data_IF_978787603628
#
_entry.id   IF_978787603628
#
_cell.length_a   1.000
_cell.length_b   1.000
_cell.length_c   1.000
_cell.angle_alpha   90.00
_cell.angle_beta   90.00
_cell.angle_gamma   90.00
#
_symmetry.space_group_name_H-M   'P 1'
#
loop_
_entity.id
_entity.type
_entity.pdbx_description
1 polymer ?
#
# COMPACT_ATOMS: atom_id res chain seq x y z
N UNK A 1 -7.60 -4.63 -15.50
CA UNK A 1 -6.53 -4.70 -14.36
C UNK A 1 -5.85 -3.56 -14.74
N UNK A 2 -5.58 -3.46 -16.14
CA UNK A 2 -4.68 -2.14 -16.83
C UNK A 2 -5.74 -1.00 -16.87
N UNK A 3 -6.73 -1.35 -16.58
CA UNK A 3 -7.47 -0.14 -16.18
C UNK A 3 -7.20 0.72 -15.14
N UNK A 4 -7.76 -0.10 -14.48
CA UNK A 4 -7.48 0.11 -12.39
C UNK A 4 -5.96 0.83 -12.02
N UNK A 5 -5.24 0.27 -12.34
CA UNK A 5 -3.60 0.45 -12.49
C UNK A 5 -3.65 1.86 -12.95
N UNK A 6 -4.22 2.00 -14.25
CA UNK A 6 -3.71 3.34 -14.93
C UNK A 6 -4.66 4.35 -14.22
N UNK A 7 -5.61 4.36 -13.42
CA UNK A 7 -6.73 4.88 -13.05
C UNK A 7 -5.52 5.58 -11.20
N UNK A 8 -5.44 4.80 -10.38
CA UNK A 8 -4.63 4.92 -9.46
C UNK A 8 -3.35 5.75 -9.95
N UNK A 9 -2.69 5.35 -10.79
CA UNK A 9 -1.28 6.72 -11.37
C UNK A 9 -2.37 7.88 -11.59
N UNK A 10 -2.97 7.68 -12.45
CA UNK A 10 -3.73 8.65 -12.55
C UNK A 10 -4.72 9.84 -11.66
N UNK A 11 -4.80 8.75 -10.20
CA UNK A 11 -5.58 9.77 -9.26
C UNK A 11 -4.54 10.46 -8.51
N UNK A 12 -3.34 9.58 -8.24
CA UNK A 12 -2.51 10.30 -7.54
C UNK A 12 -1.24 11.38 -8.04
N UNK A 13 -1.48 11.42 -9.78
CA UNK A 13 -0.74 12.12 -10.67
C UNK A 13 -0.28 13.82 -9.90
N UNK A 14 -1.21 13.94 -9.67
CA UNK A 14 -1.38 15.45 -9.11
C UNK A 14 -0.83 15.78 -7.46
N UNK A 15 -0.70 14.75 -7.20
CA UNK A 15 -0.35 15.12 -5.22
C UNK A 15 0.90 15.95 -5.46
N UNK A 16 1.19 16.57 -3.96
CA UNK A 16 1.98 17.75 -4.22
C UNK A 16 3.00 17.08 -3.42
N UNK A 17 4.61 17.73 -3.93
CA UNK A 17 5.25 17.26 -2.34
C UNK A 17 4.90 17.50 -1.07
N UNK A 18 5.31 16.41 -0.36
CA UNK A 18 5.47 16.35 0.69
C UNK A 18 3.97 15.28 1.53
N UNK A 19 3.37 15.10 0.19
CA UNK A 19 1.94 13.94 0.50
C UNK A 19 2.55 12.85 0.82
N UNK A 20 1.90 12.40 1.67
CA UNK A 20 1.62 10.71 2.00
C UNK A 20 0.33 10.12 1.76
N UNK A 21 0.07 9.33 0.65
CA UNK A 21 -0.88 8.31 0.87
C UNK A 21 -0.69 7.19 1.44
N UNK A 22 -1.66 6.75 2.45
CA UNK A 22 -1.59 5.81 2.84
C UNK A 22 -2.67 4.30 2.47
N UNK A 23 -2.97 3.55 1.76
CA UNK A 23 -3.65 2.68 1.66
C UNK A 23 -3.35 1.53 2.58
N UNK A 24 -4.94 1.48 3.26
CA UNK A 24 -5.03 -0.04 3.77
C UNK A 24 -5.92 -0.89 2.72
N UNK A 25 -5.77 -2.36 2.59
CA UNK A 25 -6.62 -3.28 2.16
C UNK A 25 -6.58 -3.97 3.40
N UNK A 26 -7.66 -4.18 3.43
CA UNK A 26 -8.34 -5.06 4.30
C UNK A 26 -8.91 -6.63 3.71
N UNK A 27 -8.54 -7.70 4.25
CA UNK A 27 -9.31 -8.65 3.45
C UNK A 27 -10.09 -9.63 4.98
N UNK A 28 -11.11 -9.67 4.94
CA UNK A 28 -11.69 -10.58 5.84
C UNK A 28 -12.30 -11.79 5.35
N UNK A 29 -12.07 -13.19 5.71
CA UNK A 29 -12.67 -14.20 5.92
C UNK A 29 -13.97 -14.06 6.12
N UNK A 30 -15.17 -13.98 5.33
CA UNK A 30 -16.48 -14.45 5.73
C UNK A 30 -17.43 -15.51 5.32
N UNK A 31 -18.31 -16.29 6.32
CA UNK A 31 -19.16 -16.89 5.80
C UNK A 31 -20.28 -16.44 4.99
N UNK A 32 -20.65 -15.99 3.47
CA UNK A 32 -21.90 -16.26 2.95
C UNK A 32 -23.14 -16.68 3.53
N UNK A 33 -23.76 -15.49 3.70
CA UNK A 33 -25.25 -15.65 4.49
C UNK A 33 -26.45 -15.25 3.57
N UNK A 34 -27.21 -15.47 3.06
CA UNK A 34 -28.63 -15.17 2.53
C UNK A 34 -29.23 -14.24 3.27
N UNK A 35 -29.71 -12.81 2.66
CA UNK A 35 -30.50 -11.94 3.19
C UNK A 35 -29.87 -10.99 4.44
N UNK A 36 -28.27 -11.24 4.86
CA UNK A 36 -27.61 -10.29 6.34
C UNK A 36 -26.94 -9.16 5.27
N UNK A 37 -27.93 -8.25 4.56
CA UNK A 37 -27.44 -7.36 3.83
C UNK A 37 -26.30 -6.56 3.61
N UNK A 38 -26.03 -7.17 2.39
CA UNK A 38 -24.92 -6.60 2.18
C UNK A 38 -24.65 -5.69 0.77
N UNK A 39 -26.20 -6.22 -0.04
CA UNK A 39 -26.35 -5.81 -1.72
C UNK A 39 -25.11 -5.90 -2.34
N UNK A 40 -24.75 -7.19 -2.15
CA UNK A 40 -23.92 -7.62 -2.89
C UNK A 40 -24.18 -8.26 -4.36
N UNK A 41 -23.66 -8.08 -5.46
CA UNK A 41 -23.87 -9.57 -6.48
C UNK A 41 -24.70 -10.29 -6.29
N UNK A 42 -23.97 -11.54 -5.39
CA UNK A 42 -24.33 -12.91 -4.66
C UNK A 42 -25.99 -12.88 -4.13
N UNK A 43 -26.14 -11.77 -3.67
CA UNK A 43 -27.72 -11.37 -3.32
C UNK A 43 -28.78 -11.15 -4.12
N UNK A 44 -28.36 -11.21 -5.24
CA UNK A 44 -28.93 -10.77 -6.96
C UNK A 44 -29.30 -12.00 -7.40
N UNK A 45 -28.33 -13.04 -7.26
CA UNK A 45 -28.49 -14.29 -8.12
C UNK A 45 -28.83 -15.15 -7.27
N UNK A 46 -29.45 -15.93 -7.64
CA UNK A 46 -30.13 -17.37 -6.73
C UNK A 46 -29.02 -17.82 -6.12
N UNK A 47 -28.36 -17.41 -5.15
CA UNK A 47 -27.27 -17.61 -4.03
C UNK A 47 -27.56 -18.53 -3.34
N UNK A 48 -28.24 -19.67 -3.16
CA UNK A 48 -28.53 -20.68 -2.33
C UNK A 48 -27.10 -21.73 -2.29
N UNK A 49 -26.96 -21.60 -3.56
CA UNK A 49 -25.75 -22.41 -3.37
C UNK A 49 -24.12 -21.87 -2.52
N UNK A 50 -24.19 -20.52 -2.73
CA UNK A 50 -23.05 -19.97 -1.86
C UNK A 50 -23.61 -20.10 -0.10
N UNK A 51 -24.90 -20.33 0.31
CA UNK A 51 -25.16 -20.46 1.81
C UNK A 51 -23.64 -21.14 2.64
N UNK A 52 -23.49 -20.58 3.38
CA UNK A 52 -22.23 -20.96 3.92
C UNK A 52 -20.72 -21.26 3.54
N UNK A 53 -20.68 -20.65 2.57
CA UNK A 53 -19.41 -20.51 1.90
C UNK A 53 -18.70 -19.30 2.34
N UNK A 54 -17.33 -20.04 2.48
CA UNK A 54 -16.32 -18.87 2.65
C UNK A 54 -16.31 -18.05 0.92
N UNK A 55 -16.00 -16.79 1.47
CA UNK A 55 -15.69 -15.79 0.68
C UNK A 55 -14.82 -14.77 1.56
N UNK A 56 -14.10 -14.17 0.50
CA UNK A 56 -12.93 -12.86 1.05
C UNK A 56 -13.96 -11.47 0.89
N UNK A 57 -14.02 -10.68 1.94
CA UNK A 57 -14.56 -9.48 2.18
C UNK A 57 -13.56 -8.31 1.94
N UNK A 58 -13.19 -7.82 1.34
CA UNK A 58 -12.49 -6.33 0.62
C UNK A 58 -12.78 -5.19 0.74
N UNK A 59 -12.03 -4.42 1.96
CA UNK A 59 -12.60 -3.27 1.99
C UNK A 59 -10.71 -2.36 2.08
N UNK A 60 -11.11 -1.01 1.52
CA UNK A 60 -9.66 -0.60 0.77
C UNK A 60 -9.90 0.83 1.07
N UNK A 61 -9.01 1.68 2.65
CA UNK A 61 -9.00 3.14 2.52
C UNK A 61 -7.74 3.17 2.21
N UNK A 62 -8.10 4.82 1.74
CA UNK A 62 -7.45 5.68 1.79
C UNK A 62 -6.89 7.15 2.63
N UNK A 63 -5.62 6.75 3.16
CA UNK A 63 -5.58 7.93 3.94
C UNK A 63 -4.57 9.21 3.30
N UNK A 64 -5.13 10.55 3.51
CA UNK A 64 -3.89 11.13 2.66
C UNK A 64 -3.77 12.31 3.75
N UNK A 65 -2.31 12.56 3.85
CA UNK A 65 -1.50 13.10 4.69
C UNK A 65 -0.39 13.80 4.41
N UNK A 66 -1.01 15.29 4.43
CA UNK A 66 0.03 16.45 4.22
C UNK A 66 1.28 17.00 5.29
N UNK A 67 2.41 16.77 4.81
CA UNK A 67 3.90 17.22 5.48
C UNK A 67 4.25 18.06 5.73
N UNK A 68 5.07 18.91 5.96
CA UNK A 68 6.11 20.00 6.33
C UNK A 68 5.33 21.22 6.02
N UNK A 69 4.37 21.24 6.65
CA UNK A 69 3.63 22.55 7.28
C UNK A 69 4.87 23.40 7.69
N UNK A 70 5.40 24.69 7.24
CA UNK A 70 6.31 25.52 8.12
C UNK A 70 5.63 26.06 9.31
N UNK A 71 4.57 26.39 9.27
CA UNK A 71 3.57 27.34 10.23
C UNK A 71 3.37 26.44 11.51
N UNK A 72 2.90 25.19 11.18
CA UNK A 72 2.99 23.85 12.54
C UNK A 72 4.40 23.48 12.88
N UNK A 73 5.51 23.42 12.16
CA UNK A 73 6.94 22.94 12.65
C UNK A 73 6.93 24.18 14.05
N UNK A 74 7.27 25.40 13.36
CA UNK A 74 7.12 26.94 14.35
C UNK A 74 6.40 26.80 15.98
N UNK A 75 5.28 26.82 15.56
CA UNK A 75 4.62 26.35 16.96
C UNK A 75 4.61 25.12 17.65
N UNK A 76 4.54 24.50 17.30
CA UNK A 76 5.42 23.15 17.96
C UNK A 76 6.38 23.49 18.68
N UNK A 77 7.29 24.26 18.35
CA UNK A 77 8.85 24.68 18.99
C UNK A 77 8.34 25.71 20.10
N UNK A 78 7.78 26.80 19.44
CA UNK A 78 7.47 28.18 20.84
C UNK A 78 6.39 28.21 21.69
N UNK A 79 5.65 27.48 21.78
CA UNK A 79 4.63 27.21 23.24
C UNK A 79 3.03 26.64 22.62
N UNK A 80 2.96 25.30 23.19
CA UNK A 80 1.39 24.76 23.01
C UNK A 80 0.27 25.50 22.91
N UNK A 81 0.81 26.86 23.74
CA UNK A 81 -0.83 27.94 23.96
C UNK A 81 -0.46 29.20 23.16
N UNK A 82 0.48 28.98 22.07
CA UNK A 82 0.53 30.33 21.06
C UNK A 82 -0.05 29.57 19.89
N UNK A 83 -1.20 29.21 19.55
CA UNK A 83 -1.60 28.72 18.65
C UNK A 83 -2.55 29.46 18.18
N UNK A 84 -1.50 30.62 16.73
CA UNK A 84 -2.01 31.35 16.64
C UNK A 84 -2.40 31.20 15.52
N UNK A 85 -3.92 31.18 14.89
CA UNK A 85 -4.66 30.93 13.67
C UNK A 85 -4.06 31.49 12.12
N UNK A 86 -2.47 31.41 12.18
CA UNK A 86 -2.39 32.16 10.50
C UNK A 86 -1.44 31.08 10.40
N UNK A 87 -2.09 30.40 9.76
CA UNK A 87 -1.17 29.96 8.39
C UNK A 87 -0.51 30.50 7.49
N UNK A 88 0.58 30.42 7.66
CA UNK A 88 2.19 31.07 6.52
C UNK A 88 1.37 30.99 4.63
N UNK A 89 1.19 32.14 4.14
CA UNK A 89 0.79 32.17 2.56
C UNK A 89 0.85 31.34 2.02
N UNK A 90 2.40 30.15 2.33
CA UNK A 90 3.06 29.26 1.73
C UNK A 90 2.49 27.77 2.11
N UNK A 91 1.76 28.08 3.37
CA UNK A 91 1.40 26.72 3.83
C UNK A 91 -0.27 26.84 3.07
N UNK A 92 -1.19 27.85 3.07
CA UNK A 92 -2.60 27.88 2.19
C UNK A 92 -2.10 27.42 1.03
N UNK A 93 -0.82 27.47 0.55
CA UNK A 93 -1.11 27.14 -1.12
C UNK A 93 -0.80 25.65 -1.19
N UNK A 94 -0.19 25.30 -0.35
CA UNK A 94 0.13 23.84 -0.01
C UNK A 94 -0.71 22.80 0.12
N UNK A 95 -1.81 23.36 1.47
CA UNK A 95 -2.97 22.87 1.57
C UNK A 95 -4.02 22.94 0.54
N UNK A 96 -4.37 24.09 -0.02
CA UNK A 96 -4.76 24.23 -1.34
C UNK A 96 -4.70 23.44 -2.75
N UNK A 97 -3.33 22.99 -2.84
CA UNK A 97 -3.16 21.81 -3.90
C UNK A 97 -3.19 20.82 -3.18
N UNK A 98 -3.28 20.52 -2.08
CA UNK A 98 -3.29 18.58 -1.32
C UNK A 98 -4.76 18.68 -1.23
N UNK A 99 -5.80 19.92 -1.65
CA UNK A 99 -7.04 19.30 -1.27
C UNK A 99 -7.37 18.73 -2.23
N UNK A 100 -7.39 20.02 -3.73
CA UNK A 100 -7.19 20.12 -4.81
C UNK A 100 -6.75 18.63 -5.77
N UNK A 101 -5.84 17.89 -4.90
CA UNK A 101 -4.91 16.80 -5.36
C UNK A 101 -5.81 15.70 -4.86
N UNK A 102 -6.58 15.71 -3.74
CA UNK A 102 -7.25 14.85 -3.44
C UNK A 102 -8.67 14.86 -3.74
N UNK A 103 -9.54 15.90 -4.48
CA UNK A 103 -10.51 16.23 -5.10
C UNK A 103 -10.49 15.58 -6.49
N UNK A 104 -9.61 15.46 -7.24
CA UNK A 104 -8.95 15.17 -8.60
C UNK A 104 -8.97 13.51 -7.98
N UNK A 105 -8.11 12.95 -7.33
CA UNK A 105 -7.91 11.64 -6.72
C UNK A 105 -9.58 10.63 -6.64
N UNK A 106 -10.41 11.30 -5.77
CA UNK A 106 -11.82 10.90 -5.77
C UNK A 106 -12.40 10.92 -7.17
N UNK A 107 -12.13 12.13 -7.62
CA UNK A 107 -13.40 12.01 -8.75
C UNK A 107 -12.65 11.30 -9.81
N UNK A 108 -11.29 10.59 -10.07
CA UNK A 108 -11.24 9.87 -10.97
C UNK A 108 -10.92 8.33 -10.09
N UNK A 109 -11.10 7.76 -9.20
CA UNK A 109 -11.37 6.86 -8.71
C UNK A 109 -12.97 6.30 -8.97
N UNK A 110 -13.59 7.55 -8.56
CA UNK A 110 -15.41 7.30 -8.68
C UNK A 110 -15.68 6.75 -10.25
N UNK A 111 -14.65 7.49 -10.85
CA UNK A 111 -14.89 6.80 -12.31
C UNK A 111 -14.49 5.44 -12.60
N UNK A 112 -14.27 5.01 -11.95
CA UNK A 112 -13.39 3.67 -11.74
C UNK A 112 -15.34 2.53 -12.40
N UNK A 113 -14.70 1.95 -12.81
CA UNK A 113 -15.97 0.94 -12.92
C UNK A 113 -16.31 -0.24 -11.75
N UNK A 114 -17.48 -0.53 -11.12
CA UNK A 114 -17.53 -1.11 -10.13
C UNK A 114 -16.74 -0.32 -9.06
N UNK A 115 -16.80 0.81 -8.45
CA UNK A 115 -15.87 1.04 -7.61
C UNK A 115 -16.70 2.46 -6.98
N UNK A 116 -16.88 2.67 -5.73
CA UNK A 116 -17.64 3.78 -4.81
C UNK A 116 -16.68 4.19 -3.97
N UNK A 117 -16.35 5.39 -3.69
CA UNK A 117 -15.64 5.92 -2.68
C UNK A 117 -16.20 7.00 -2.46
N UNK A 118 -16.33 7.05 -0.61
CA UNK A 118 -16.77 7.61 -0.02
C UNK A 118 -16.03 8.37 1.18
N UNK A 119 -16.22 9.49 1.86
CA UNK A 119 -15.50 10.16 2.57
C UNK A 119 -15.84 9.30 4.05
N UNK A 120 -15.04 9.18 4.99
CA UNK A 120 -15.33 8.50 5.91
C UNK A 120 -15.72 9.37 6.64
N UNK A 121 -17.03 9.04 7.81
CA UNK A 121 -17.57 10.07 8.14
C UNK A 121 -16.64 9.68 10.04
N UNK A 122 -16.59 10.80 11.04
CA UNK A 122 -16.28 10.36 12.41
C UNK A 122 -16.77 9.15 12.74
N UNK A 123 -17.72 8.68 12.96
CA UNK A 123 -17.92 7.58 13.90
C UNK A 123 -17.38 6.19 12.83
N UNK A 124 -17.81 6.29 11.67
CA UNK A 124 -17.14 5.45 10.70
C UNK A 124 -15.54 4.84 11.18
N UNK A 125 -14.88 6.20 11.32
CA UNK A 125 -13.39 6.27 11.52
C UNK A 125 -12.95 6.07 12.97
N UNK A 126 -13.75 6.06 13.56
CA UNK A 126 -13.60 5.05 15.34
C UNK A 126 -13.95 4.02 15.31
N UNK A 127 -14.71 3.76 14.67
CA UNK A 127 -15.61 1.69 14.72
C UNK A 127 -14.21 1.53 13.61
N UNK A 128 -14.25 1.78 12.71
CA UNK A 128 -12.82 1.20 11.68
C UNK A 128 -11.65 1.15 12.34
N UNK A 129 -11.13 2.10 13.15
CA UNK A 129 -9.88 2.24 14.39
C UNK A 129 -10.27 1.43 15.35
N UNK A 130 -11.31 0.76 15.67
CA UNK A 130 -11.14 0.21 17.00
C UNK A 130 -10.94 -1.03 16.48
N UNK A 131 -12.16 -1.86 15.12
CA UNK A 131 -12.20 -2.54 14.87
C UNK A 131 -10.84 -3.29 14.52
N UNK A 132 -9.35 -2.54 13.94
CA UNK A 132 -8.69 -2.66 13.17
C UNK A 132 -7.70 -2.95 14.23
N UNK A 133 -7.76 -1.86 15.78
CA UNK A 133 -6.87 -2.32 16.62
C UNK A 133 -7.03 -3.68 17.22
N UNK A 134 -8.17 -3.90 17.18
CA UNK A 134 -8.55 -5.32 17.84
C UNK A 134 -8.68 -6.61 16.62
N UNK A 135 -7.68 -6.33 15.38
CA UNK A 135 -7.37 -7.09 14.31
C UNK A 135 -9.04 -8.16 13.83
N UNK A 136 -10.30 -6.88 13.75
CA UNK A 136 -11.62 -7.54 13.62
C UNK A 136 -11.98 -8.37 14.61
N UNK A 137 -11.46 -8.55 15.67
CA UNK A 137 -11.78 -9.85 16.85
C UNK A 137 -12.67 -8.75 17.78
N UNK A 138 -11.98 -9.32 18.97
CA UNK A 138 -12.73 -8.98 19.97
C UNK A 138 -12.08 -7.51 20.13
N UNK A 139 -13.10 -6.25 20.39
CA UNK A 139 -12.48 -4.90 20.34
C UNK A 139 -12.17 -4.83 21.88
N UNK A 140 -12.00 -5.63 22.68
CA UNK A 140 -11.84 -5.48 24.00
C UNK A 140 -10.83 -6.16 24.85
N UNK A 141 -10.10 -6.43 24.10
CA UNK A 141 -8.40 -7.39 23.89
C UNK A 141 -7.67 -6.71 24.41
N UNK A 142 -6.53 -7.30 25.03
CA UNK A 142 -5.35 -7.00 25.11
C UNK A 142 -4.38 -6.98 24.42
N UNK A 143 -3.50 -6.01 23.68
CA UNK A 143 -2.50 -6.35 22.97
C UNK A 143 -1.24 -7.21 23.68
N UNK A 144 -0.78 -8.25 23.25
CA UNK A 144 0.27 -9.01 23.86
C UNK A 144 1.01 -9.33 23.13
N UNK A 145 2.48 -9.16 22.96
CA UNK A 145 3.71 -8.87 21.61
C UNK A 145 4.86 -10.03 22.14
N UNK A 146 4.90 -10.99 21.55
CA UNK A 146 5.73 -12.28 21.61
C UNK A 146 7.27 -12.05 21.21
N UNK A 147 8.08 -12.93 21.71
CA UNK A 147 9.49 -12.38 21.54
C UNK A 147 10.30 -13.13 20.08
N UNK A 148 9.09 -13.93 19.92
CA UNK A 148 9.37 -14.56 18.55
C UNK A 148 8.90 -14.00 17.49
N UNK A 149 8.19 -12.54 17.30
CA UNK A 149 8.02 -12.29 16.65
C UNK A 149 6.46 -11.93 15.92
N UNK A 150 5.72 -12.82 16.78
CA UNK A 150 3.91 -13.20 16.24
C UNK A 150 3.24 -11.91 17.69
N UNK A 151 2.22 -11.44 17.01
CA UNK A 151 1.54 -10.34 17.55
C UNK A 151 0.29 -10.90 18.22
N UNK A 152 -0.10 -11.04 19.54
CA UNK A 152 -1.23 -11.48 20.48
C UNK A 152 -2.01 -10.44 20.74
N UNK A 153 -3.24 -10.64 19.87
CA UNK A 153 -4.81 -9.32 19.87
C UNK A 153 -5.87 -10.15 20.42
N UNK A 154 -6.18 -9.94 21.57
CA UNK A 154 -7.10 -10.94 22.26
C UNK A 154 -7.54 -12.57 21.45
N UNK A 155 -7.96 -13.07 20.73
CA UNK A 155 -8.22 -14.28 20.44
C UNK A 155 -6.72 -14.61 19.02
N UNK A 156 -6.77 -13.28 18.37
CA UNK A 156 -6.02 -13.70 17.10
C UNK A 156 -4.74 -13.40 17.21
N UNK A 157 -3.38 -14.12 16.41
CA UNK A 157 -2.49 -14.36 16.42
C UNK A 157 -2.12 -13.49 14.96
N UNK A 158 -1.47 -13.18 14.97
CA UNK A 158 -0.72 -12.36 13.84
C UNK A 158 1.07 -12.31 13.41
N UNK A 159 0.94 -11.80 12.49
CA UNK A 159 2.01 -11.97 11.71
C UNK A 159 2.61 -11.29 10.53
N UNK A 160 3.61 -9.90 10.62
CA UNK A 160 3.87 -9.11 9.69
C UNK A 160 5.01 -9.61 8.67
N UNK A 161 4.64 -8.95 7.51
CA UNK A 161 5.83 -8.84 6.54
C UNK A 161 6.29 -7.38 6.17
N UNK A 162 7.59 -6.82 6.47
CA UNK A 162 7.64 -5.17 5.54
C UNK A 162 8.64 -5.49 4.17
N UNK A 163 7.94 -4.67 3.58
CA UNK A 163 9.23 -4.41 2.50
C UNK A 163 9.45 -2.93 2.83
N UNK A 164 10.97 -2.54 3.30
CA UNK A 164 11.01 -1.48 3.51
C UNK A 164 11.94 -0.37 3.45
N UNK A 165 12.94 -1.27 2.26
CA UNK A 165 14.28 -0.64 1.81
C UNK A 165 14.37 -1.43 0.61
N UNK A 166 15.06 -0.79 -0.28
CA UNK A 166 15.37 -0.56 -1.56
C UNK A 166 15.96 -1.91 -2.57
N UNK A 167 17.12 -2.39 -1.24
CA UNK A 167 17.63 -3.68 -1.20
C UNK A 167 16.74 -5.20 -0.81
N UNK A 168 15.51 -4.40 -0.65
CA UNK A 168 14.62 -5.93 -0.81
C UNK A 168 13.15 -5.91 -2.08
N UNK A 169 13.55 -5.06 -2.83
CA UNK A 169 13.07 -5.14 -4.04
C UNK A 169 13.52 -5.94 -5.05
N UNK A 170 12.87 -6.78 -6.13
CA UNK A 170 14.12 -8.07 -7.10
C UNK A 170 14.49 -6.99 -7.64
N UNK A 171 15.72 -7.61 -8.39
CA UNK A 171 16.43 -6.41 -9.22
C UNK A 171 15.34 -6.27 -10.53
N UNK A 172 15.37 -5.21 -11.04
CA UNK A 172 15.13 -4.86 -12.44
C UNK A 172 13.41 -4.38 -12.63
N UNK A 173 12.95 -4.84 -13.11
CA UNK A 173 10.91 -4.04 -13.58
C UNK A 173 10.31 -5.26 -12.99
N UNK A 174 9.48 -5.25 -11.95
CA UNK A 174 8.37 -5.80 -11.75
C UNK A 174 7.66 -6.49 -13.17
N UNK A 175 7.72 -6.95 -13.76
CA UNK A 175 6.51 -7.95 -14.54
C UNK A 175 5.42 -7.45 -14.06
N UNK A 176 4.06 -7.30 -14.40
CA UNK A 176 2.55 -7.04 -14.59
C UNK A 176 2.08 -7.71 -15.01
N UNK A 177 2.34 -8.73 -15.97
CA UNK A 177 2.12 -9.57 -16.56
C UNK A 177 2.78 -10.90 -17.15
N UNK A 178 2.14 -11.85 -16.94
CA UNK A 178 3.03 -13.41 -17.43
C UNK A 178 2.31 -13.78 -18.56
N UNK A 179 3.36 -13.90 -19.47
CA UNK A 179 2.63 -15.03 -21.03
C UNK A 179 2.55 -16.18 -21.10
N UNK A 180 1.26 -17.05 -20.97
CA UNK A 180 1.60 -18.34 -21.11
C UNK A 180 1.34 -18.44 -22.40
N UNK A 181 2.61 -19.64 -22.45
CA UNK A 181 2.57 -19.56 -24.51
C UNK A 181 2.09 -21.54 -24.35
N UNK A 182 1.08 -21.37 -23.75
CA UNK A 182 -0.09 -22.63 -23.80
C UNK A 182 -1.07 -22.59 -24.63
N UNK A 183 -1.90 -21.02 -24.23
CA UNK A 183 -2.84 -20.44 -24.66
C UNK A 183 -2.48 -19.74 -26.12
N UNK A 184 -3.71 -19.18 -26.49
CA UNK A 184 -3.71 -18.66 -27.89
C UNK A 184 -2.93 -17.40 -27.63
N UNK A 185 -2.78 -16.59 -28.91
CA UNK A 185 -2.01 -15.17 -28.29
C UNK A 185 -2.51 -14.31 -27.78
N UNK A 186 -4.11 -13.89 -28.13
CA UNK A 186 -5.29 -13.38 -27.69
C UNK A 186 -5.47 -13.74 -26.33
N UNK A 187 -5.48 -14.96 -25.54
CA UNK A 187 -5.57 -15.33 -24.27
C UNK A 187 -4.75 -15.45 -23.27
N UNK A 188 -2.81 -15.23 -24.33
CA UNK A 188 -2.55 -16.07 -23.34
C UNK A 188 -1.31 -14.97 -22.29
N UNK A 189 -2.04 -13.47 -21.91
CA UNK A 189 -1.34 -12.25 -21.25
C UNK A 189 -2.25 -12.64 -20.17
N UNK A 190 -1.55 -13.63 -19.43
CA UNK A 190 -1.93 -13.51 -17.54
C UNK A 190 -1.69 -12.02 -16.87
N UNK A 191 -2.51 -11.49 -16.76
CA UNK A 191 -2.28 -10.39 -15.65
C UNK A 191 -1.64 -10.97 -13.90
N UNK A 192 -1.06 -11.02 -13.70
CA UNK A 192 -0.68 -11.53 -12.51
C UNK A 192 -0.08 -10.25 -11.80
N UNK A 193 -0.48 -8.98 -11.16
CA UNK A 193 0.20 -8.07 -9.90
C UNK A 193 0.62 -9.02 -9.05
N UNK A 194 1.71 -8.77 -8.31
CA UNK A 194 2.11 -9.18 -6.91
C UNK A 194 1.02 -9.25 -6.05
N UNK A 195 0.03 -8.11 -5.99
CA UNK A 195 -0.97 -7.38 -5.31
C UNK A 195 -1.97 -8.44 -5.14
N UNK A 196 -2.62 -8.85 -6.06
CA UNK A 196 -3.62 -10.14 -6.54
C UNK A 196 -3.21 -11.09 -5.51
N UNK A 197 -1.89 -11.25 -5.71
CA UNK A 197 -1.63 -12.95 -4.99
C UNK A 197 -1.40 -12.44 -3.49
N UNK A 198 -0.83 -11.41 -3.17
CA UNK A 198 -0.98 -10.98 -1.70
C UNK A 198 -2.30 -10.29 -1.17
N UNK A 199 -3.19 -10.03 -2.21
CA UNK A 199 -4.71 -9.54 -1.96
C UNK A 199 -5.80 -11.06 -2.29
N UNK A 200 -6.72 -10.41 -3.10
CA UNK A 200 -7.70 -11.06 -3.26
C UNK A 200 -7.70 -13.00 -3.10
N UNK A 201 -6.42 -13.35 -3.94
CA UNK A 201 -6.08 -14.76 -3.91
C UNK A 201 -5.72 -15.21 -2.95
N UNK A 202 -4.98 -14.62 -1.55
CA UNK A 202 -4.89 -14.70 -0.60
C UNK A 202 -5.55 -15.66 0.67
N UNK A 203 -6.45 -16.75 0.54
CA UNK A 203 -7.54 -17.08 1.32
C UNK A 203 -7.44 -17.21 2.64
N UNK A 204 -6.87 -16.24 3.56
CA UNK A 204 -6.84 -15.88 5.20
C UNK A 204 -6.94 -14.58 5.07
N UNK A 205 -7.32 -14.60 6.72
CA UNK A 205 -7.53 -13.22 6.96
C UNK A 205 -6.14 -12.05 6.88
N UNK A 206 -6.18 -11.02 6.33
CA UNK A 206 -4.97 -10.23 6.12
C UNK A 206 -4.87 -9.02 5.35
N UNK A 207 -4.12 -8.07 6.24
CA UNK A 207 -4.18 -6.81 5.47
C UNK A 207 -2.93 -6.26 4.90
N UNK A 208 -2.86 -5.86 3.73
CA UNK A 208 -1.96 -4.93 2.90
C UNK A 208 -2.02 -3.03 2.99
N UNK A 209 -0.90 -2.74 3.65
CA UNK A 209 -0.37 -1.76 3.88
C UNK A 209 0.62 -1.10 3.20
N UNK A 210 0.16 -0.16 2.15
CA UNK A 210 1.31 0.59 1.24
C UNK A 210 1.45 2.38 1.50
N UNK A 211 2.30 2.45 2.05
CA UNK A 211 2.43 3.97 2.04
C UNK A 211 3.66 4.40 0.65
N UNK A 212 2.93 5.71 0.12
CA UNK A 212 3.38 5.95 -1.05
C UNK A 212 3.93 7.79 -0.32
N UNK A 213 4.87 8.15 -0.35
CA UNK A 213 5.47 9.36 -0.31
C UNK A 213 5.83 10.00 -1.46
N UNK A 214 5.58 11.27 -1.59
CA UNK A 214 5.82 12.26 -2.74
C UNK A 214 6.54 13.35 -2.08
N UNK A 215 7.61 13.26 -2.33
CA UNK A 215 9.35 13.78 -2.18
C UNK A 215 9.06 14.86 -3.20
N UNK A 216 9.12 14.77 -4.49
CA UNK A 216 9.30 15.97 -5.24
C UNK A 216 10.03 15.64 -6.44
N UNK A 217 9.31 15.32 -7.62
CA UNK A 217 10.22 15.05 -9.17
C UNK A 217 11.63 15.69 -8.88
N UNK A 218 11.76 17.58 -8.85
CA UNK A 218 12.72 17.88 -9.31
C UNK A 218 14.60 17.58 -7.88
N UNK A 219 13.98 16.97 -6.73
CA UNK A 219 14.76 16.82 -5.79
C UNK A 219 15.19 15.17 -5.63
N UNK A 220 14.24 14.24 -6.46
CA UNK A 220 14.74 13.15 -6.89
C UNK A 220 15.40 13.33 -8.17
N UNK A 221 14.59 13.88 -9.38
CA UNK A 221 16.00 14.08 -10.11
C UNK A 221 17.42 14.34 -9.95
N UNK A 222 17.31 15.61 -8.93
CA UNK A 222 19.12 16.14 -8.75
C UNK A 222 19.91 15.30 -7.94
N UNK A 223 19.06 14.28 -7.23
CA UNK A 223 19.71 12.77 -6.23
C UNK A 223 20.14 11.86 -7.56
N UNK A 224 19.22 11.60 -8.64
CA UNK A 224 19.71 10.57 -9.63
C UNK A 224 20.82 11.23 -10.40
N UNK A 225 20.66 12.48 -10.82
CA UNK A 225 21.47 13.00 -11.50
C UNK A 225 23.18 12.90 -10.99
N UNK A 226 22.95 13.08 -9.39
CA UNK A 226 24.24 13.38 -8.76
C UNK A 226 24.49 11.87 -8.92
N UNK A 227 23.91 10.90 -8.56
CA UNK A 227 24.63 9.35 -8.67
C UNK A 227 25.05 8.78 -10.13
N UNK A 228 24.36 9.37 -11.00
CA UNK A 228 24.69 9.68 -12.53
C UNK A 228 25.93 9.77 -12.52
N UNK A 229 26.59 11.30 -12.09
CA UNK A 229 27.71 12.17 -11.71
C UNK A 229 28.88 10.82 -11.40
N UNK A 230 28.40 10.28 -10.23
CA UNK A 230 29.12 9.69 -9.34
C UNK A 230 29.45 8.29 -10.00
N UNK A 231 28.66 7.81 -10.28
CA UNK A 231 28.80 6.29 -10.93
C UNK A 231 29.94 6.25 -12.36
N UNK A 232 29.43 7.07 -13.60
CA UNK A 232 30.01 7.98 -14.64
C UNK A 232 31.34 8.23 -14.09
N UNK A 233 31.65 8.41 -13.40
CA UNK A 233 33.01 8.55 -12.95
C UNK A 233 34.01 7.77 -12.59
N UNK A 234 33.48 6.67 -11.94
CA UNK A 234 33.96 5.59 -11.79
C UNK A 234 33.42 4.48 -12.82
N UNK A 235 32.91 4.36 -13.30
CA UNK A 235 32.35 3.72 -14.19
C UNK A 235 33.43 2.51 -14.82
N UNK A 236 34.44 3.13 -15.35
CA UNK A 236 35.78 1.90 -15.69
C UNK A 236 36.22 1.39 -14.82
N UNK A 237 36.50 1.64 -12.94
CA UNK A 237 37.27 0.86 -12.20
C UNK A 237 36.36 -0.44 -12.38
N UNK A 238 35.29 -0.51 -12.53
CA UNK A 238 34.57 -1.85 -11.93
C UNK A 238 33.19 -1.88 -12.57
N UNK A 239 32.57 -3.40 -13.20
CA UNK A 239 31.60 -3.69 -14.41
C UNK A 239 30.46 -3.87 -13.51
N UNK A 240 30.61 -3.65 -12.19
CA UNK A 240 29.16 -3.27 -11.47
C UNK A 240 28.44 -2.00 -11.09
N UNK A 241 29.70 -0.83 -11.43
CA UNK A 241 29.32 0.65 -11.48
C UNK A 241 28.88 0.76 -12.51
N UNK A 242 29.31 -0.18 -13.39
CA UNK A 242 29.07 0.32 -14.93
C UNK A 242 27.93 -0.29 -15.06
N UNK A 243 27.46 -1.35 -14.78
CA UNK A 243 25.83 -1.72 -14.55
C UNK A 243 25.16 -0.83 -14.05
N UNK A 244 25.52 -0.37 -12.59
CA UNK A 244 24.64 0.16 -12.28
C UNK A 244 24.37 2.61 -13.09
N UNK A 245 25.39 2.64 -13.09
CA UNK A 245 25.18 3.83 -14.15
C UNK A 245 24.70 3.80 -15.13
N UNK A 246 24.80 2.52 -15.75
CA UNK A 246 23.53 2.39 -17.40
C UNK A 246 22.33 2.17 -16.70
N UNK A 247 21.94 1.78 -15.83
CA UNK A 247 20.77 1.48 -15.05
C UNK A 247 20.21 3.13 -14.45
N UNK A 248 20.60 3.54 -13.98
CA UNK A 248 20.76 5.16 -13.82
C UNK A 248 20.11 5.77 -14.83
N UNK A 249 21.27 5.84 -15.83
CA UNK A 249 20.91 6.57 -16.82
C UNK A 249 20.04 6.44 -17.65
N UNK A 250 19.22 5.02 -17.95
CA UNK A 250 17.96 4.57 -18.20
C UNK A 250 17.12 5.21 -17.78
N UNK A 251 17.03 4.80 -16.66
CA UNK A 251 16.13 5.49 -15.40
C UNK A 251 15.74 7.34 -15.75
N UNK A 252 16.82 7.43 -15.84
CA UNK A 252 16.76 9.06 -16.03
C UNK A 252 16.20 9.42 -17.26
N UNK A 253 16.71 8.89 -18.41
CA UNK A 253 16.16 9.11 -19.86
C UNK A 253 14.32 8.39 -19.40
N UNK A 254 13.84 7.65 -19.01
CA UNK A 254 12.34 7.24 -18.86
C UNK A 254 11.87 8.30 -18.19
N UNK A 255 12.15 8.69 -17.07
CA UNK A 255 11.56 9.73 -16.26
C UNK A 255 11.67 11.00 -16.66
N UNK A 256 12.05 11.55 -17.82
CA UNK A 256 12.36 12.41 -18.91
C UNK A 256 11.61 12.59 -19.84
N UNK A 257 11.75 11.32 -20.67
CA UNK A 257 10.55 11.34 -21.65
C UNK A 257 9.31 11.18 -21.75
N UNK A 258 9.22 9.61 -20.73
CA UNK A 258 7.98 9.57 -20.29
C UNK A 258 7.04 10.17 -19.42
N UNK A 259 7.96 11.39 -18.92
CA UNK A 259 6.99 12.16 -17.25
C UNK A 259 7.05 11.16 -16.59
N UNK A 260 7.62 10.52 -15.71
CA UNK A 260 6.92 9.64 -15.26
C UNK A 260 7.07 10.05 -13.52
N UNK A 261 6.54 9.83 -12.37
CA UNK A 261 6.35 10.49 -11.50
C UNK A 261 6.98 9.46 -10.58
N UNK A 262 8.33 10.02 -9.87
CA UNK A 262 9.33 9.08 -8.55
C UNK A 262 8.28 9.08 -7.50
N UNK A 263 8.32 7.92 -6.56
CA UNK A 263 7.55 7.93 -5.09
C UNK A 263 8.21 6.97 -4.59
N UNK A 264 8.68 7.42 -3.52
CA UNK A 264 9.00 6.67 -2.39
C UNK A 264 8.18 5.99 -2.21
N UNK A 265 7.78 4.22 -1.87
CA UNK A 265 6.98 3.24 -1.43
C UNK A 265 7.54 2.30 -0.23
N UNK A 266 6.65 1.78 0.40
CA UNK A 266 6.93 1.13 1.58
C UNK A 266 5.30 0.18 1.50
N UNK A 267 5.75 -1.18 1.44
CA UNK A 267 4.41 -2.14 1.90
C UNK A 267 4.75 -3.06 2.83
N UNK A 268 3.34 -3.40 3.66
CA UNK A 268 3.71 -4.31 4.74
C UNK A 268 2.40 -5.23 4.18
N UNK A 269 2.84 -6.68 4.64
CA UNK A 269 1.42 -7.38 4.71
C UNK A 269 1.44 -8.13 5.98
N UNK A 270 0.06 -8.14 6.77
CA UNK A 270 -0.12 -8.68 7.67
C UNK A 270 -1.17 -10.08 7.96
N UNK A 271 -0.88 -10.90 8.12
CA UNK A 271 -1.66 -11.85 8.32
C UNK A 271 -1.91 -12.48 9.77
N UNK A 272 -3.70 -12.43 10.03
CA UNK A 272 -3.97 -13.11 11.49
C UNK A 272 -4.95 -14.27 11.21
N UNK A 273 -5.17 -14.92 12.50
CA UNK A 273 -5.69 -15.54 12.66
C UNK A 273 -6.26 -15.94 14.21
N UNK A 274 -7.22 -16.99 14.43
CA UNK A 274 -7.52 -17.43 15.77
C UNK A 274 -7.03 -18.73 16.07
N UNK A 275 -6.45 -18.88 15.18
CA UNK A 275 -5.85 -20.48 15.12
C UNK A 275 -4.55 -20.72 14.55
N UNK A 276 -3.21 -20.65 15.61
CA UNK A 276 -2.12 -21.01 15.17
C UNK A 276 -1.96 -21.81 13.82
N UNK A 277 -2.61 -23.00 13.68
CA UNK A 277 -2.41 -23.58 12.28
C UNK A 277 -2.94 -23.21 10.83
N UNK A 278 -3.92 -22.30 11.23
CA UNK A 278 -4.05 -21.45 10.39
C UNK A 278 -3.28 -20.20 9.83
N UNK A 279 -2.42 -19.71 10.83
CA UNK A 279 -1.89 -18.16 10.66
C UNK A 279 -0.48 -19.05 10.32
N UNK A 280 0.00 -20.22 10.77
CA UNK A 280 0.91 -21.09 10.20
C UNK A 280 1.02 -21.26 8.40
N UNK A 281 -0.39 -21.68 7.87
CA UNK A 281 -0.35 -21.97 6.53
C UNK A 281 0.06 -20.71 5.90
N UNK A 282 -0.91 -19.78 6.56
CA UNK A 282 -0.86 -18.15 6.10
C UNK A 282 0.54 -17.45 5.52
N UNK A 283 1.39 -17.76 6.65
CA UNK A 283 2.55 -17.29 6.75
C UNK A 283 3.27 -18.02 5.88
N UNK A 284 3.12 -19.18 5.37
CA UNK A 284 3.71 -20.13 4.45
C UNK A 284 3.54 -19.79 3.13
N UNK A 285 2.43 -19.38 3.15
CA UNK A 285 1.60 -18.90 1.85
C UNK A 285 2.31 -17.74 1.18
N UNK A 286 2.36 -16.59 2.29
CA UNK A 286 3.17 -15.29 1.56
C UNK A 286 4.19 -15.47 1.75
N UNK A 287 5.10 -16.25 2.63
CA UNK A 287 6.37 -16.19 2.11
C UNK A 287 6.71 -16.81 0.46
N UNK A 288 5.89 -17.60 0.19
CA UNK A 288 5.53 -18.39 -1.14
C UNK A 288 5.97 -17.53 -2.15
N UNK A 289 4.83 -16.18 -2.30
CA UNK A 289 4.63 -15.09 -2.91
C UNK A 289 5.46 -14.20 -2.75
N UNK A 290 6.10 -13.94 -1.54
CA UNK A 290 7.46 -12.89 -1.77
C UNK A 290 8.43 -13.50 -2.39
N UNK A 291 8.32 -14.60 -1.97
CA UNK A 291 10.00 -15.28 -2.74
C UNK A 291 9.80 -15.78 -3.72
N UNK A 292 8.96 -15.57 -4.75
CA UNK A 292 8.56 -16.02 -6.04
C UNK A 292 8.54 -15.00 -6.80
N UNK A 293 8.44 -13.73 -6.37
CA UNK A 293 8.62 -12.49 -6.87
C UNK A 293 10.00 -11.92 -7.04
N UNK A 294 10.75 -12.67 -5.72
CA UNK A 294 12.03 -12.38 -5.36
C UNK A 294 11.69 -11.06 -4.45
N UNK A 295 11.02 -10.90 -3.59
CA UNK A 295 11.52 -10.12 -2.72
C UNK A 295 12.07 -10.23 -1.70
N UNK A 296 12.97 -10.00 -1.07
CA UNK A 296 13.41 -9.66 0.29
C UNK A 296 12.26 -9.17 1.26
N UNK A 297 12.19 -9.50 2.42
CA UNK A 297 11.15 -9.17 3.27
C UNK A 297 11.91 -9.36 5.11
N UNK A 298 11.36 -8.32 6.18
CA UNK A 298 11.61 -8.40 7.03
C UNK A 298 10.11 -8.89 7.87
N UNK A 299 10.79 -9.15 9.17
CA UNK A 299 9.87 -9.54 10.07
C UNK A 299 10.15 -9.15 10.98
N UNK A 300 9.05 -8.56 11.78
CA UNK A 300 9.11 -7.43 12.48
C UNK A 300 9.05 -7.77 14.07
N UNK A 301 9.96 -7.99 15.05
CA UNK A 301 10.26 -8.32 16.35
C UNK A 301 8.82 -7.71 17.24
N UNK A 302 9.49 -6.69 17.92
CA UNK A 302 8.83 -5.71 18.96
C UNK A 302 7.87 -4.76 18.20
N UNK A 303 8.53 -4.01 17.07
CA UNK A 303 7.81 -3.22 16.11
C UNK A 303 6.84 -3.79 15.26
N UNK A 304 5.46 -4.94 15.28
CA UNK A 304 5.23 -5.95 14.87
C UNK A 304 3.83 -4.46 15.19
N UNK A 305 3.58 -4.22 15.87
CA UNK A 305 2.07 -2.92 16.42
C UNK A 305 2.90 -1.78 15.63
N UNK A 306 3.79 -1.19 15.17
CA UNK A 306 4.17 -0.08 14.30
C UNK A 306 4.16 -0.11 12.90
N UNK A 307 4.21 -2.09 12.43
CA UNK A 307 4.12 -1.71 11.67
C UNK A 307 2.95 -2.39 10.99
N UNK A 308 1.57 -2.65 11.72
CA UNK A 308 0.62 -2.83 11.25
C UNK A 308 -0.42 -1.73 11.28
N UNK A 309 0.18 -0.73 12.01
CA UNK A 309 -0.27 0.69 11.79
C UNK A 309 0.14 1.15 10.63
#
# INVERSE_FOLDING_TARGET
IDERDRMYREAFRHMPDGTYVHKQDVFLKKDYHRGKGTGSFLDRADARHFEGRLYIDHTCILHFVLAGLKSLEKAYVSSPLAYKEHLHREDYKKLEAFLEGIDNAVSILQNMRGTSVLPMSHEWISAFTHAYSGLFGDTDAVVDIHIDGSLHVGKNHARCYAVCDETFLPEGSIESYVRDESLPPAASQLYHPLMEQLGMYLPYNHIVNQVIYFEGNEKLRSRIARNIDIYGSNSSMNKTIEREFKELDKLQKEIIEDNQMLVRSFFSVCVFDGSDTELEKADKRVREVLNLNRFKYYIPGYENLAKMH
#
